data_IF_662676032390
#
_entry.id   IF_662676032390
#
_cell.length_a   1.000
_cell.length_b   1.000
_cell.length_c   1.000
_cell.angle_alpha   90.00
_cell.angle_beta   90.00
_cell.angle_gamma   90.00
#
_symmetry.space_group_name_H-M   'P 1'
#
loop_
_entity.id
_entity.type
_entity.pdbx_description
1 polymer ?
#
# COMPACT_ATOMS: atom_id res chain seq x y z
N UNK A 1 30.47 20.54 5.27
CA UNK A 1 29.81 20.61 4.66
C UNK A 1 29.61 21.49 3.02
N UNK A 2 30.70 21.47 2.33
CA UNK A 2 31.26 22.30 1.35
C UNK A 2 31.85 21.01 0.30
N UNK A 3 31.03 20.05 -0.20
CA UNK A 3 31.58 19.42 -1.35
C UNK A 3 30.05 19.11 -2.16
N UNK A 4 29.29 20.40 -2.15
CA UNK A 4 28.07 20.07 -3.51
C UNK A 4 27.98 21.15 -4.12
N UNK A 5 28.72 22.22 -3.88
CA UNK A 5 28.64 23.37 -4.49
C UNK A 5 29.50 24.21 -6.24
N UNK A 6 30.02 23.27 -6.64
CA UNK A 6 31.05 23.17 -7.38
C UNK A 6 30.44 22.01 -9.09
N UNK A 7 28.95 22.10 -9.04
CA UNK A 7 28.49 20.95 -10.56
C UNK A 7 27.94 21.99 -11.50
N UNK A 8 29.01 22.93 -12.08
CA UNK A 8 29.11 23.78 -13.14
C UNK A 8 27.52 23.13 -14.26
N UNK A 9 26.75 23.29 -14.53
CA UNK A 9 25.71 22.64 -15.34
C UNK A 9 26.24 22.30 -17.07
N UNK A 10 26.48 21.27 -17.29
CA UNK A 10 26.91 21.22 -18.76
C UNK A 10 25.54 21.57 -19.61
N UNK A 11 25.80 22.29 -20.31
CA UNK A 11 25.35 23.16 -21.19
C UNK A 11 24.58 22.25 -22.60
N UNK A 12 24.75 20.59 -22.11
CA UNK A 12 24.37 19.74 -22.98
C UNK A 12 23.24 18.87 -22.77
N UNK A 13 22.88 19.05 -21.60
CA UNK A 13 21.73 18.59 -21.07
C UNK A 13 20.05 18.75 -21.88
N UNK A 14 20.00 19.69 -22.45
CA UNK A 14 18.66 19.96 -22.84
C UNK A 14 18.85 18.93 -24.36
N UNK A 15 19.81 18.74 -25.47
CA UNK A 15 19.93 18.62 -26.74
C UNK A 15 19.76 16.99 -26.39
N UNK A 16 20.27 16.32 -24.74
CA UNK A 16 19.74 14.53 -24.49
C UNK A 16 19.04 14.32 -24.29
N UNK A 17 18.32 15.05 -23.60
CA UNK A 17 16.69 14.71 -23.61
C UNK A 17 15.95 15.36 -24.78
N UNK A 18 16.32 15.68 -25.63
CA UNK A 18 15.63 16.28 -26.69
C UNK A 18 15.94 14.96 -27.84
N UNK A 19 17.13 14.59 -28.23
CA UNK A 19 17.06 13.33 -28.59
C UNK A 19 16.82 12.14 -28.44
N UNK A 20 16.14 12.18 -27.20
CA UNK A 20 16.03 10.98 -26.02
C UNK A 20 14.20 10.98 -26.27
N UNK A 21 13.63 11.92 -26.52
CA UNK A 21 12.33 12.00 -26.91
C UNK A 21 12.27 11.98 -28.59
N UNK A 22 12.56 12.53 -29.46
CA UNK A 22 12.83 12.19 -30.46
C UNK A 22 12.97 10.49 -31.19
N UNK A 23 13.77 9.57 -30.31
CA UNK A 23 14.12 8.12 -30.37
C UNK A 23 12.50 7.63 -30.20
N UNK A 24 11.82 8.30 -29.40
CA UNK A 24 10.80 7.42 -28.39
C UNK A 24 9.78 8.43 -29.04
N UNK A 25 9.75 9.37 -29.78
CA UNK A 25 8.83 9.86 -31.12
C UNK A 25 8.85 9.33 -32.61
N UNK A 26 9.53 8.95 -32.68
CA UNK A 26 10.04 8.00 -34.32
C UNK A 26 9.42 7.14 -34.10
N UNK A 27 8.43 7.01 -35.08
CA UNK A 27 7.51 5.15 -34.99
C UNK A 27 8.87 4.50 -35.67
N UNK A 28 9.08 3.19 -34.47
CA UNK A 28 9.63 1.98 -34.65
C UNK A 28 9.43 1.51 -36.27
N UNK A 29 10.32 1.53 -37.79
CA UNK A 29 9.98 1.56 -39.10
C UNK A 29 9.29 -0.04 -38.97
N UNK A 30 7.60 -0.18 -39.31
CA UNK A 30 6.98 -1.32 -38.92
C UNK A 30 7.55 -2.25 -40.04
N UNK A 31 8.31 -3.37 -38.88
CA UNK A 31 9.06 -4.33 -39.40
C UNK A 31 8.34 -5.24 -40.06
N UNK A 32 7.68 -5.19 -41.22
CA UNK A 32 6.51 -5.93 -41.52
C UNK A 32 6.86 -7.35 -41.27
N UNK A 33 5.51 -8.52 -40.80
CA UNK A 33 5.84 -10.05 -40.13
C UNK A 33 6.74 -10.24 -41.07
N UNK A 34 6.46 -10.31 -42.60
CA UNK A 34 7.17 -11.23 -43.64
C UNK A 34 8.40 -10.77 -43.34
N UNK A 35 9.04 -9.83 -43.02
CA UNK A 35 10.26 -9.28 -42.88
C UNK A 35 10.90 -10.25 -41.66
N UNK A 36 10.42 -10.02 -40.30
CA UNK A 36 10.41 -10.86 -39.27
C UNK A 36 10.30 -12.03 -39.42
N UNK A 37 9.67 -12.85 -40.06
CA UNK A 37 10.09 -14.11 -40.43
C UNK A 37 11.05 -14.17 -41.60
N UNK A 38 11.67 -13.86 -42.47
CA UNK A 38 12.83 -13.73 -43.53
C UNK A 38 13.95 -13.64 -42.77
N UNK A 39 14.26 -13.01 -41.68
CA UNK A 39 15.24 -13.25 -40.55
C UNK A 39 15.13 -13.97 -39.71
N UNK A 40 14.13 -14.79 -38.99
CA UNK A 40 13.50 -16.14 -38.66
C UNK A 40 14.60 -17.32 -39.06
N UNK A 41 14.03 -17.15 -40.62
CA UNK A 41 13.97 -18.69 -41.46
C UNK A 41 15.29 -18.02 -41.95
N UNK A 42 16.20 -17.13 -42.04
CA UNK A 42 17.65 -17.26 -42.49
C UNK A 42 18.54 -17.51 -41.10
N UNK A 43 18.42 -17.13 -39.92
CA UNK A 43 18.63 -17.62 -38.59
C UNK A 43 18.67 -19.03 -38.22
N UNK A 44 17.11 -19.75 -39.13
CA UNK A 44 17.50 -21.35 -38.58
C UNK A 44 18.44 -21.38 -40.28
N UNK A 45 18.34 -21.30 -41.47
CA UNK A 45 19.36 -21.28 -42.20
C UNK A 45 20.49 -21.72 -42.08
N UNK A 46 20.62 -20.51 -41.22
CA UNK A 46 22.29 -19.71 -40.75
C UNK A 46 23.06 -21.39 -40.26
N UNK A 47 21.67 -21.48 -39.14
CA UNK A 47 22.62 -22.90 -38.38
C UNK A 47 22.13 -24.06 -38.62
N UNK A 48 21.33 -24.56 -39.84
CA UNK A 48 21.56 -25.54 -40.47
C UNK A 48 22.74 -25.60 -41.22
N UNK A 49 23.39 -24.31 -42.35
CA UNK A 49 24.49 -24.43 -42.63
C UNK A 49 25.94 -24.85 -41.93
N UNK A 50 25.93 -24.21 -41.15
CA UNK A 50 26.95 -24.22 -39.69
C UNK A 50 26.56 -26.42 -39.32
N UNK A 51 26.55 -27.42 -39.90
CA UNK A 51 26.45 -28.78 -39.52
C UNK A 51 27.95 -28.58 -38.99
N UNK A 52 27.98 -28.74 -37.27
CA UNK A 52 28.82 -29.57 -36.46
C UNK A 52 27.95 -30.54 -35.91
N UNK A 53 27.63 -31.84 -35.93
CA UNK A 53 27.60 -33.13 -35.63
C UNK A 53 28.50 -33.24 -34.14
N UNK A 54 27.64 -33.73 -33.15
CA UNK A 54 29.00 -33.99 -32.39
C UNK A 54 29.44 -35.79 -32.69
N UNK A 55 30.41 -35.86 -32.66
CA UNK A 55 31.16 -37.40 -32.85
C UNK A 55 30.89 -38.48 -31.89
N UNK A 56 30.48 -39.48 -32.36
CA UNK A 56 30.07 -41.02 -31.92
C UNK A 56 31.51 -41.58 -31.27
N UNK A 57 31.69 -41.68 -29.99
CA UNK A 57 32.72 -42.74 -29.75
C UNK A 57 33.82 -42.59 -29.35
N UNK A 58 34.85 -42.57 -28.73
CA UNK A 58 35.80 -43.89 -27.96
C UNK A 58 36.12 -43.79 -26.20
N UNK A 59 36.37 -44.37 -25.87
CA UNK A 59 36.46 -45.72 -24.36
C UNK A 59 36.91 -44.33 -23.70
N UNK A 60 36.50 -45.36 -22.04
CA UNK A 60 37.13 -45.01 -20.83
C UNK A 60 37.85 -44.02 -20.12
N UNK A 61 37.03 -43.89 -18.98
CA UNK A 61 37.70 -43.72 -17.40
C UNK A 61 36.23 -43.15 -16.69
N UNK A 62 36.40 -43.98 -15.58
CA UNK A 62 35.92 -44.62 -14.45
C UNK A 62 35.51 -42.90 -13.59
N UNK A 63 34.39 -42.75 -13.33
CA UNK A 63 33.71 -41.94 -12.31
C UNK A 63 31.92 -42.05 -11.96
N UNK A 64 31.85 -42.89 -10.48
CA UNK A 64 30.32 -43.52 -10.36
C UNK A 64 29.53 -42.42 -10.64
N UNK A 65 28.59 -42.76 -11.59
CA UNK A 65 27.26 -42.58 -11.91
C UNK A 65 25.96 -42.37 -10.61
N UNK A 66 26.29 -41.60 -9.93
CA UNK A 66 24.84 -41.73 -8.41
C UNK A 66 23.61 -41.53 -9.73
N UNK A 67 22.71 -42.89 -9.50
CA UNK A 67 21.50 -42.74 -10.14
C UNK A 67 20.30 -41.54 -9.60
N UNK A 68 21.04 -40.37 -11.21
CA UNK A 68 19.86 -39.37 -11.19
C UNK A 68 18.55 -40.12 -11.39
N UNK A 69 18.09 -40.32 -10.61
CA UNK A 69 16.48 -41.08 -10.73
C UNK A 69 15.74 -39.71 -10.79
N UNK A 70 14.76 -39.85 -12.13
CA UNK A 70 13.99 -38.41 -12.05
C UNK A 70 12.74 -39.46 -11.80
N UNK A 71 12.44 -38.87 -10.40
CA UNK A 71 11.38 -39.33 -9.91
C UNK A 71 10.11 -38.12 -10.61
N UNK A 72 9.84 -38.76 -11.33
CA UNK A 72 8.80 -38.05 -12.45
C UNK A 72 7.17 -39.58 -11.97
N UNK A 73 7.21 -39.50 -10.62
CA UNK A 73 5.96 -39.83 -10.08
C UNK A 73 4.86 -39.14 -10.75
N UNK A 74 3.51 -40.20 -11.28
CA UNK A 74 2.33 -38.77 -12.03
C UNK A 74 2.03 -38.58 -10.58
N UNK A 75 2.24 -36.93 -11.03
CA UNK A 75 1.03 -36.05 -10.41
C UNK A 75 -0.52 -36.76 -9.52
N UNK A 76 -0.47 -36.77 -8.47
CA UNK A 76 -1.91 -37.49 -8.27
C UNK A 76 -2.80 -36.42 -9.06
N UNK A 77 -4.27 -37.33 -9.07
CA UNK A 77 -5.38 -36.64 -9.78
C UNK A 77 -6.18 -35.52 -9.13
N UNK A 78 -6.61 -34.76 -9.54
CA UNK A 78 -7.62 -33.67 -9.35
C UNK A 78 -8.23 -33.77 -8.10
N UNK A 79 -9.17 -35.17 -8.40
CA UNK A 79 -10.05 -35.58 -7.11
C UNK A 79 -9.25 -36.03 -6.11
N UNK A 80 -7.96 -37.12 -5.85
CA UNK A 80 -7.37 -37.30 -4.85
C UNK A 80 -6.84 -35.71 -4.51
N UNK A 81 -6.18 -34.89 -5.18
CA UNK A 81 -5.63 -33.78 -4.67
C UNK A 81 -6.72 -33.04 -3.78
N UNK A 82 -7.99 -33.01 -4.39
CA UNK A 82 -9.22 -32.70 -3.37
C UNK A 82 -9.72 -32.98 -2.08
N UNK A 83 -9.35 -34.76 -2.31
CA UNK A 83 -9.82 -35.28 -0.61
C UNK A 83 -8.36 -35.13 0.22
N UNK A 84 -7.44 -34.79 -0.13
CA UNK A 84 -6.12 -34.54 0.12
C UNK A 84 -5.78 -32.98 0.78
N UNK A 85 -7.03 -32.22 0.64
CA UNK A 85 -6.79 -31.05 1.17
C UNK A 85 -7.23 -30.94 3.33
N UNK A 86 -5.82 -30.45 3.41
CA UNK A 86 -6.05 -29.81 4.94
C UNK A 86 -7.47 -29.25 5.38
N UNK A 87 -7.94 -29.23 6.61
CA UNK A 87 -8.98 -28.42 7.12
C UNK A 87 -8.19 -26.94 7.11
N UNK A 88 -9.23 -25.79 7.33
CA UNK A 88 -8.44 -24.70 8.02
C UNK A 88 -8.16 -24.94 9.45
N UNK A 89 -8.75 -25.59 10.05
CA UNK A 89 -8.35 -25.33 11.10
C UNK A 89 -6.88 -26.18 11.54
N UNK A 90 -6.59 -27.25 10.63
CA UNK A 90 -5.09 -27.54 10.86
C UNK A 90 -4.29 -26.83 10.23
N UNK A 91 -4.33 -26.08 9.56
CA UNK A 91 -3.16 -24.72 9.00
C UNK A 91 -3.22 -24.06 9.89
N UNK A 92 -4.39 -23.29 10.61
CA UNK A 92 -4.36 -22.53 11.84
C UNK A 92 -3.55 -22.99 13.14
N UNK A 93 -3.54 -24.85 13.17
CA UNK A 93 -3.01 -25.04 14.49
C UNK A 93 -1.26 -25.46 13.93
N UNK A 94 -0.98 -25.51 12.89
CA UNK A 94 0.14 -25.41 12.37
C UNK A 94 1.31 -24.45 12.27
N UNK A 95 0.76 -23.20 11.77
CA UNK A 95 1.61 -21.73 11.65
C UNK A 95 1.53 -21.22 12.86
N UNK A 96 2.12 -20.33 12.95
CA UNK A 96 2.62 -19.21 14.40
C UNK A 96 1.74 -17.85 13.95
N UNK A 97 1.47 -18.00 13.13
CA UNK A 97 0.52 -16.85 13.10
C UNK A 97 -0.40 -17.01 12.24
N UNK A 98 -1.66 -17.67 12.79
CA UNK A 98 -3.20 -18.67 12.66
C UNK A 98 -3.42 -17.00 11.90
N UNK A 99 -3.73 -16.27 12.35
CA UNK A 99 -4.21 -15.16 11.87
C UNK A 99 -4.35 -14.58 10.31
N UNK A 100 -3.27 -15.32 9.78
CA UNK A 100 -3.05 -15.19 8.85
C UNK A 100 -3.48 -15.93 7.61
N UNK A 101 -3.94 -17.58 8.04
CA UNK A 101 -3.85 -18.01 7.57
C UNK A 101 -5.64 -18.11 6.45
N UNK A 102 -5.75 -17.90 5.49
CA UNK A 102 -6.87 -17.46 4.35
C UNK A 102 -7.90 -18.68 4.27
N UNK A 103 -8.95 -19.28 4.36
CA UNK A 103 -9.81 -20.31 3.61
C UNK A 103 -8.82 -20.69 2.09
N UNK A 104 -8.41 -20.19 1.35
CA UNK A 104 -7.98 -20.69 0.30
C UNK A 104 -6.66 -20.96 0.39
N UNK A 105 -6.00 -21.08 1.64
CA UNK A 105 -4.92 -21.89 1.58
C UNK A 105 -4.76 -23.23 1.85
N UNK A 106 -5.64 -23.69 1.96
CA UNK A 106 -6.04 -25.30 2.13
C UNK A 106 -5.94 -25.82 0.61
N UNK A 107 -6.12 -24.84 -0.17
CA UNK A 107 -5.91 -25.43 -1.90
C UNK A 107 -4.70 -25.57 -2.27
N UNK A 108 -3.76 -24.92 -1.75
CA UNK A 108 -2.56 -24.45 -2.09
C UNK A 108 -1.84 -26.01 -2.53
N UNK A 109 -0.94 -26.14 -3.86
CA UNK A 109 -0.23 -27.19 -3.55
C UNK A 109 0.89 -28.24 -2.47
N UNK A 110 1.38 -26.53 -2.36
CA UNK A 110 2.38 -26.60 -0.72
C UNK A 110 1.94 -25.64 -0.10
N UNK A 111 1.05 -25.81 0.82
CA UNK A 111 0.56 -25.09 1.77
C UNK A 111 1.46 -24.64 3.11
N UNK A 112 2.37 -26.17 3.33
CA UNK A 112 3.38 -25.11 4.49
C UNK A 112 4.26 -24.13 4.06
N UNK A 113 4.95 -24.18 3.23
CA UNK A 113 5.65 -23.05 2.22
C UNK A 113 5.26 -22.49 2.16
N UNK A 114 3.96 -22.46 1.68
CA UNK A 114 2.88 -20.62 1.65
C UNK A 114 2.64 -20.01 2.37
N UNK A 115 2.29 -20.75 3.63
CA UNK A 115 2.19 -20.02 4.74
C UNK A 115 3.36 -19.28 5.39
N UNK A 116 4.92 -20.41 5.42
CA UNK A 116 6.19 -20.22 5.80
C UNK A 116 6.11 -18.61 5.11
N UNK A 117 5.67 -18.59 4.00
CA UNK A 117 6.30 -17.37 3.31
C UNK A 117 5.18 -15.98 3.85
N UNK A 118 3.88 -16.65 3.76
CA UNK A 118 2.65 -15.53 4.22
C UNK A 118 3.39 -14.83 5.50
N UNK A 119 3.87 -15.46 6.25
CA UNK A 119 4.51 -15.60 7.97
C UNK A 119 5.97 -14.36 7.85
N UNK A 120 6.76 -14.38 6.58
CA UNK A 120 8.05 -13.75 6.66
C UNK A 120 7.40 -12.20 7.12
N UNK A 121 8.52 -11.70 8.02
CA UNK A 121 8.46 -10.28 8.17
C UNK A 121 8.63 -9.44 6.84
N UNK A 122 8.18 -8.16 6.80
CA UNK A 122 7.66 -7.31 5.88
C UNK A 122 7.45 -7.92 4.74
N UNK A 123 6.84 -9.00 4.14
CA UNK A 123 5.79 -9.62 3.22
C UNK A 123 4.55 -8.79 3.40
N UNK A 124 4.23 -8.35 1.92
CA UNK A 124 2.90 -7.54 1.68
C UNK A 124 2.05 -8.77 1.30
N UNK A 125 0.84 -8.64 1.83
CA UNK A 125 -0.07 -10.02 1.56
C UNK A 125 -0.83 -9.50 0.11
N UNK A 126 -1.24 -10.31 -1.08
CA UNK A 126 -1.65 -10.60 -1.99
C UNK A 126 -3.02 -9.36 -1.69
N UNK A 127 -3.17 -8.51 -2.63
CA UNK A 127 -4.18 -7.61 -2.31
C UNK A 127 -5.74 -8.32 -2.50
N UNK A 128 -6.86 -8.21 -1.65
CA UNK A 128 -8.02 -8.71 -2.01
C UNK A 128 -8.64 -8.68 -3.23
N UNK A 129 -8.15 -7.39 -4.26
CA UNK A 129 -9.23 -7.59 -5.40
C UNK A 129 -8.63 -8.69 -6.89
N UNK A 130 -8.17 -9.99 -6.06
CA UNK A 130 -7.62 -11.13 -7.02
C UNK A 130 -8.74 -12.02 -7.31
N UNK A 131 -9.45 -12.14 -5.91
CA UNK A 131 -10.83 -13.12 -6.04
C UNK A 131 -12.23 -12.30 -6.52
N UNK A 132 -12.35 -10.75 -6.87
CA UNK A 132 -13.10 -10.58 -7.37
C UNK A 132 -13.60 -10.75 -8.61
N UNK A 133 -14.89 -11.18 -9.01
CA UNK A 133 -15.27 -11.24 -10.64
C UNK A 133 -14.90 -9.91 -11.24
N UNK A 134 -15.04 -8.87 -10.56
CA UNK A 134 -15.17 -7.55 -11.05
C UNK A 134 -13.88 -7.24 -11.67
N UNK A 135 -13.65 -6.12 -12.58
CA UNK A 135 -12.31 -5.88 -12.81
C UNK A 135 -12.24 -4.52 -11.99
N UNK A 136 -10.86 -4.71 -11.76
CA UNK A 136 -9.76 -3.66 -10.87
C UNK A 136 -10.35 -2.28 -11.41
N UNK A 137 -10.81 -1.44 -10.40
CA UNK A 137 -11.57 0.03 -10.83
C UNK A 137 -12.47 0.26 -11.16
N UNK A 138 -13.67 -0.73 -11.39
CA UNK A 138 -14.69 -0.49 -11.72
C UNK A 138 -15.93 0.19 -11.40
N UNK A 139 -15.70 0.26 -10.31
CA UNK A 139 -16.66 1.10 -9.00
C UNK A 139 -16.47 2.37 -9.20
N UNK A 140 -15.44 2.80 -9.42
CA UNK A 140 -14.59 4.13 -9.76
C UNK A 140 -15.77 4.55 -10.60
N UNK A 141 -16.10 4.42 -12.14
CA UNK A 141 -16.21 4.65 -12.71
C UNK A 141 -18.07 5.38 -12.80
N UNK A 142 -17.80 6.84 -12.39
CA UNK A 142 -19.19 7.75 -12.34
C UNK A 142 -19.05 8.39 -11.04
N UNK A 143 -18.01 8.07 -9.78
CA UNK A 143 -17.48 8.95 -8.41
C UNK A 143 -17.18 10.38 -8.74
N UNK A 144 -17.58 11.41 -8.60
CA UNK A 144 -16.35 12.57 -8.79
C UNK A 144 -14.64 12.04 -8.14
N UNK A 145 -13.86 13.01 -8.92
CA UNK A 145 -12.64 13.08 -8.63
C UNK A 145 -11.94 13.91 -7.91
N UNK A 146 -12.20 13.01 -6.20
CA UNK A 146 -11.85 13.83 -5.28
C UNK A 146 -10.41 13.46 -4.66
N UNK A 147 -9.50 12.82 -5.31
CA UNK A 147 -8.49 12.67 -4.93
C UNK A 147 -7.35 13.51 -5.08
N UNK A 148 -7.54 14.43 -6.34
CA UNK A 148 -6.83 16.01 -6.81
C UNK A 148 -7.49 16.87 -6.31
N UNK A 149 -8.59 16.68 -5.62
CA UNK A 149 -9.60 18.01 -5.01
C UNK A 149 -8.70 18.79 -4.44
N UNK A 150 -7.57 18.65 -3.33
CA UNK A 150 -6.45 18.98 -2.52
C UNK A 150 -5.58 19.72 -3.12
N UNK A 151 -5.45 19.08 -4.64
CA UNK A 151 -4.44 19.67 -5.72
C UNK A 151 -5.21 20.93 -5.99
N UNK A 152 -5.85 20.59 -6.54
CA UNK A 152 -6.54 21.64 -6.92
C UNK A 152 -7.19 22.72 -6.53
N UNK A 153 -7.20 22.85 -5.38
CA UNK A 153 -7.33 23.96 -4.39
C UNK A 153 -6.08 24.35 -3.98
N UNK A 154 -4.99 23.25 -3.76
CA UNK A 154 -3.64 24.37 -3.64
C UNK A 154 -3.24 24.69 -5.32
N UNK A 155 -3.64 24.46 -6.20
CA UNK A 155 -3.35 25.11 -7.72
C UNK A 155 -3.98 26.54 -7.50
N UNK A 156 -5.35 26.57 -7.58
CA UNK A 156 -6.05 27.33 -7.39
C UNK A 156 -5.57 28.58 -6.39
N UNK A 157 -5.17 28.59 -5.22
CA UNK A 157 -4.47 29.15 -4.27
C UNK A 157 -3.49 29.90 -5.07
N UNK A 158 -2.35 28.73 -5.34
CA UNK A 158 -1.09 29.39 -5.80
C UNK A 158 -1.57 30.43 -7.20
N UNK A 159 -2.60 29.96 -7.99
CA UNK A 159 -2.89 30.84 -9.34
C UNK A 159 -3.37 32.47 -8.68
N UNK A 160 -4.24 32.52 -7.53
CA UNK A 160 -4.90 33.39 -6.93
C UNK A 160 -3.23 34.39 -5.98
N UNK A 161 -2.77 33.61 -5.25
CA UNK A 161 -1.59 34.52 -4.79
C UNK A 161 -0.43 35.24 -5.86
N UNK A 162 -0.12 34.45 -6.84
CA UNK A 162 0.24 34.91 -8.35
C UNK A 162 -0.27 35.86 -8.89
N UNK A 163 -1.61 36.26 -8.70
CA UNK A 163 -2.34 37.40 -9.44
C UNK A 163 -2.08 38.39 -8.81
N UNK A 164 -1.88 38.47 -7.50
CA UNK A 164 -2.23 39.36 -5.91
C UNK A 164 -0.57 39.96 -6.11
N UNK A 165 0.39 39.48 -7.19
CA UNK A 165 1.52 39.62 -7.10
C UNK A 165 2.19 39.32 -5.37
N UNK A 166 1.70 38.86 -5.00
CA UNK A 166 2.41 37.88 -3.06
C UNK A 166 3.48 37.27 -3.48
N UNK A 167 4.36 37.32 -3.28
CA UNK A 167 5.53 36.34 -3.61
C UNK A 167 5.19 35.14 -2.27
N UNK A 168 4.61 34.58 -2.31
CA UNK A 168 4.37 33.35 -1.59
C UNK A 168 5.81 32.46 -0.77
N UNK A 169 6.44 32.88 0.10
CA UNK A 169 7.55 31.97 0.63
C UNK A 169 6.71 30.92 0.85
N UNK A 170 7.27 30.09 -0.50
CA UNK A 170 7.03 28.81 -0.13
C UNK A 170 7.61 27.65 -0.11
N UNK A 171 8.24 28.14 1.05
CA UNK A 171 8.94 27.10 2.05
C UNK A 171 8.17 26.20 3.31
N UNK A 172 7.10 25.82 3.26
CA UNK A 172 6.34 24.86 3.26
C UNK A 172 6.47 23.89 2.76
N UNK A 173 7.41 23.03 3.30
CA UNK A 173 8.00 21.74 2.42
C UNK A 173 5.86 20.92 2.46
N UNK A 174 6.26 21.27 0.99
CA UNK A 174 4.50 20.32 1.35
C UNK A 174 4.81 18.87 1.73
N UNK A 175 5.01 18.40 2.77
CA UNK A 175 4.74 16.91 3.68
C UNK A 175 3.52 16.53 2.71
N UNK A 176 3.90 15.70 1.86
CA UNK A 176 2.90 15.02 1.27
C UNK A 176 2.81 13.30 2.11
N UNK A 177 1.67 13.61 2.61
CA UNK A 177 0.63 11.99 3.30
C UNK A 177 1.19 11.06 2.42
N UNK A 178 1.89 10.50 2.48
CA UNK A 178 2.45 9.47 1.74
C UNK A 178 1.95 7.68 2.29
N UNK A 179 1.86 6.89 1.81
CA UNK A 179 1.70 5.79 2.40
C UNK A 179 3.16 5.19 2.85
N UNK A 180 2.92 4.19 4.02
CA UNK A 180 3.78 3.46 4.94
C UNK A 180 3.99 2.69 3.71
N UNK A 181 5.39 1.54 4.27
CA UNK A 181 5.30 -0.01 3.63
C UNK A 181 4.40 -0.98 4.13
N UNK A 182 3.60 -1.59 3.42
CA UNK A 182 2.59 -2.28 2.87
C UNK A 182 1.37 -1.90 3.00
N UNK A 183 1.20 -0.66 3.00
CA UNK A 183 -0.13 -0.05 2.52
C UNK A 183 -1.08 -0.10 1.24
N UNK A 184 -1.59 -1.17 1.37
CA UNK A 184 -1.89 -1.83 -0.17
C UNK A 184 -2.90 -0.62 -0.89
N UNK A 185 -3.41 -0.61 -1.88
CA UNK A 185 -4.09 0.52 -2.32
C UNK A 185 -5.27 -0.35 -2.66
N UNK A 186 -6.14 -0.12 -1.90
CA UNK A 186 -7.97 -0.85 -2.70
C UNK A 186 -8.61 -0.10 -3.20
N UNK A 187 -9.22 -0.17 -3.77
CA UNK A 187 -10.50 0.78 -4.42
C UNK A 187 -11.45 1.30 -3.46
N UNK A 188 -11.68 2.71 -4.07
CA UNK A 188 -11.98 3.44 -2.63
C UNK A 188 -11.66 4.07 -1.74
N UNK A 189 -10.12 3.32 -1.32
CA UNK A 189 -9.28 4.09 -0.14
C UNK A 189 -9.55 5.43 0.12
N UNK A 190 -9.69 6.01 -1.04
CA UNK A 190 -9.77 7.50 -1.18
C UNK A 190 -11.13 8.46 -0.71
N UNK A 191 -12.04 7.64 -0.51
CA UNK A 191 -13.57 8.02 -0.14
C UNK A 191 -13.76 7.42 1.37
N UNK A 192 -12.81 6.38 2.00
CA UNK A 192 -12.82 6.35 3.60
C UNK A 192 -12.99 7.35 4.11
N UNK A 193 -14.09 7.99 4.41
CA UNK A 193 -13.61 8.68 5.48
C UNK A 193 -13.31 8.73 6.47
N UNK A 194 -12.98 7.57 7.33
CA UNK A 194 -11.95 6.94 8.44
C UNK A 194 -10.31 7.33 8.23
N UNK A 195 -10.02 7.07 6.89
CA UNK A 195 -8.96 6.86 6.42
C UNK A 195 -7.91 8.03 6.76
N UNK A 196 -6.95 8.47 7.90
CA UNK A 196 -6.49 9.39 7.95
C UNK A 196 -6.95 10.42 9.07
N UNK A 197 -7.83 10.17 9.63
CA UNK A 197 -9.16 10.76 11.35
C UNK A 197 -8.23 10.26 12.18
N UNK A 198 -8.11 11.22 13.37
CA UNK A 198 -7.38 10.79 14.41
C UNK A 198 -8.54 11.64 15.30
N UNK A 199 -9.93 10.65 15.89
CA UNK A 199 -10.20 10.47 16.61
C UNK A 199 -10.16 10.10 17.96
N UNK A 200 -9.94 11.25 19.31
CA UNK A 200 -9.37 10.78 20.32
C UNK A 200 -11.14 10.81 21.42
N UNK A 201 -10.98 9.75 22.23
CA UNK A 201 -12.22 10.03 23.09
C UNK A 201 -11.72 11.09 24.28
N UNK A 202 -12.86 11.74 24.44
CA UNK A 202 -12.91 13.37 24.58
C UNK A 202 -11.93 14.36 24.19
N UNK A 203 -12.03 14.35 22.89
CA UNK A 203 -11.77 15.15 22.17
C UNK A 203 -13.09 15.68 20.82
N UNK A 204 -13.56 16.33 20.82
CA UNK A 204 -14.92 16.84 20.09
C UNK A 204 -14.75 17.72 19.15
N UNK A 205 -14.51 17.92 17.47
CA UNK A 205 -14.90 18.41 16.20
C UNK A 205 -15.35 19.95 16.89
N UNK A 206 -15.18 20.36 16.24
CA UNK A 206 -16.46 21.98 15.79
C UNK A 206 -17.34 21.44 14.90
N UNK A 207 -17.33 20.67 14.24
CA UNK A 207 -18.05 20.28 12.70
C UNK A 207 -19.19 19.41 13.59
N UNK A 208 -18.52 18.72 15.02
CA UNK A 208 -19.50 17.45 15.52
C UNK A 208 -20.22 18.50 16.60
N UNK A 209 -19.89 19.29 17.18
CA UNK A 209 -20.18 20.19 18.07
C UNK A 209 -21.38 20.76 17.30
N UNK A 210 -21.14 21.39 16.20
CA UNK A 210 -22.61 21.87 15.80
C UNK A 210 -23.58 20.93 15.34
N UNK A 211 -23.17 19.60 14.94
CA UNK A 211 -23.78 18.87 14.54
C UNK A 211 -24.98 18.24 15.84
N UNK A 212 -24.42 18.46 16.83
CA UNK A 212 -24.77 17.85 18.50
C UNK A 212 -25.82 19.34 18.90
N UNK A 213 -26.08 20.54 18.16
CA UNK A 213 -26.66 21.59 19.03
C UNK A 213 -25.87 22.03 20.25
N UNK A 214 -24.19 21.76 19.92
CA UNK A 214 -23.26 22.28 20.84
C UNK A 214 -22.71 23.80 20.54
N UNK A 215 -22.42 24.74 21.42
CA UNK A 215 -21.67 25.53 21.08
C UNK A 215 -20.37 25.65 20.47
N UNK A 216 -19.52 25.93 19.47
CA UNK A 216 -18.69 26.17 18.95
C UNK A 216 -17.59 27.24 19.23
N UNK A 217 -16.26 27.16 18.88
CA UNK A 217 -15.47 28.72 19.39
C UNK A 217 -14.85 29.17 20.36
N UNK A 218 -15.23 30.22 21.18
CA UNK A 218 -15.28 30.58 22.46
C UNK A 218 -16.21 30.37 23.58
N UNK A 219 -17.19 29.82 22.91
CA UNK A 219 -18.08 29.08 24.20
C UNK A 219 -18.09 27.19 24.20
N UNK A 220 -17.04 26.83 23.22
CA UNK A 220 -16.43 25.53 22.97
C UNK A 220 -16.12 24.51 24.55
N UNK A 221 -16.53 25.64 25.31
CA UNK A 221 -16.12 25.08 26.64
C UNK A 221 -17.43 24.66 27.77
N UNK A 222 -18.37 24.82 26.95
CA UNK A 222 -19.93 23.75 27.48
C UNK A 222 -19.75 22.25 26.97
N UNK A 223 -19.90 22.26 28.53
CA UNK A 223 -19.99 20.26 28.78
C UNK A 223 -20.73 19.42 27.99
N UNK A 224 -20.69 18.70 27.66
CA UNK A 224 -21.05 17.61 26.53
C UNK A 224 -22.52 16.74 27.16
N UNK A 225 -23.30 16.59 26.66
CA UNK A 225 -24.62 16.48 27.16
C UNK A 225 -24.92 15.24 28.11
N UNK A 226 -23.81 14.37 27.71
CA UNK A 226 -24.02 12.87 28.32
C UNK A 226 -22.67 12.81 29.83
N UNK A 227 -22.19 14.04 29.96
CA UNK A 227 -21.25 14.31 31.31
C UNK A 227 -22.03 14.41 32.50
N UNK A 228 -22.91 14.36 32.46
CA UNK A 228 -23.73 14.24 34.26
C UNK A 228 -24.35 12.93 34.26
N UNK A 229 -24.19 12.35 33.09
CA UNK A 229 -24.62 10.76 33.18
C UNK A 229 -23.36 10.07 33.52
N UNK A 230 -22.18 10.58 33.22
CA UNK A 230 -20.88 9.83 34.04
C UNK A 230 -20.96 10.42 35.12
N UNK A 231 -21.59 11.36 35.94
CA UNK A 231 -21.76 11.40 37.38
C UNK A 231 -22.20 10.78 38.05
N UNK A 232 -23.65 10.15 37.29
CA UNK A 232 -24.04 8.96 37.73
C UNK A 232 -23.69 7.84 38.09
N UNK A 233 -23.37 7.40 36.52
CA UNK A 233 -23.13 5.77 36.37
C UNK A 233 -21.73 5.66 36.58
N UNK A 234 -20.72 6.29 36.71
CA UNK A 234 -19.33 6.65 36.48
C UNK A 234 -18.93 6.77 35.16
N UNK A 235 -17.59 7.00 34.91
CA UNK A 235 -16.77 7.46 33.70
C UNK A 235 -16.73 5.63 32.69
N UNK A 236 -16.80 5.76 31.38
CA UNK A 236 -16.86 4.54 30.70
C UNK A 236 -15.56 4.03 31.08
N UNK A 237 -15.53 2.26 31.26
CA UNK A 237 -14.74 1.46 31.82
C UNK A 237 -13.18 0.77 31.44
N UNK A 238 -13.82 1.22 29.70
CA UNK A 238 -12.89 1.12 28.70
C UNK A 238 -11.60 2.03 28.55
N UNK A 239 -11.97 3.31 29.02
CA UNK A 239 -11.12 4.81 29.22
C UNK A 239 -10.93 4.67 30.37
N UNK A 240 -9.54 4.14 31.44
CA UNK A 240 -9.48 4.44 33.09
C UNK A 240 -8.63 5.86 33.46
N UNK A 241 -7.81 6.12 32.23
CA UNK A 241 -7.15 7.47 32.04
C UNK A 241 -8.33 9.07 32.30
N UNK A 242 -9.58 8.74 31.82
CA UNK A 242 -10.30 9.72 32.11
C UNK A 242 -10.95 9.91 33.65
N UNK A 243 -10.47 8.97 34.23
CA UNK A 243 -11.02 9.02 35.77
C UNK A 243 -10.22 9.87 36.62
N UNK A 244 -8.58 9.56 36.13
CA UNK A 244 -7.20 10.16 36.63
C UNK A 244 -7.43 11.60 36.37
N UNK A 245 -7.66 11.87 35.05
CA UNK A 245 -7.74 13.39 34.39
C UNK A 245 -8.69 14.18 35.10
N UNK A 246 -9.74 13.29 35.90
CA UNK A 246 -10.70 13.95 36.31
C UNK A 246 -10.52 14.22 37.62
N UNK A 247 -9.50 13.60 38.22
CA UNK A 247 -9.10 13.72 39.85
C UNK A 247 -8.29 14.92 39.94
N UNK A 248 -7.20 14.77 39.24
CA UNK A 248 -6.12 15.84 38.62
C UNK A 248 -6.81 16.90 38.87
N UNK A 249 -7.74 17.32 37.46
CA UNK A 249 -8.52 18.33 37.11
C UNK A 249 -9.42 18.87 39.16
N UNK A 250 -9.92 18.30 39.84
CA UNK A 250 -10.51 18.48 40.74
C UNK A 250 -9.57 18.79 41.68
N UNK A 251 -8.35 18.17 41.87
CA UNK A 251 -7.26 18.84 42.83
C UNK A 251 -6.84 19.97 42.13
N UNK A 252 -6.46 20.51 41.53
CA UNK A 252 -6.01 21.46 41.05
C UNK A 252 -6.11 23.36 41.10
N UNK A 253 -7.56 23.13 41.05
CA UNK A 253 -8.32 24.18 41.74
C UNK A 253 -8.13 26.03 41.59
N UNK A 254 -7.38 25.74 40.09
CA UNK A 254 -7.05 26.66 39.27
C UNK A 254 -7.22 26.45 37.93
N UNK A 255 -6.86 25.10 37.77
CA UNK A 255 -7.31 24.54 36.68
C UNK A 255 -9.21 24.59 36.29
N UNK A 256 -9.03 25.48 34.93
CA UNK A 256 -10.73 25.37 34.92
C UNK A 256 -11.59 24.39 34.54
N UNK A 257 -12.89 24.22 35.43
CA UNK A 257 -13.31 22.74 36.56
C UNK A 257 -13.54 22.05 35.60
N UNK A 258 -13.49 22.05 33.67
CA UNK A 258 -13.58 21.72 32.75
C UNK A 258 -11.70 21.64 32.77
N UNK A 259 -10.88 21.00 32.63
CA UNK A 259 -9.60 21.41 31.97
C UNK A 259 -10.51 20.98 30.53
N UNK A 260 -9.37 22.05 29.90
CA UNK A 260 -9.47 22.07 27.75
C UNK A 260 -10.22 20.51 27.49
N UNK A 261 -11.08 19.92 26.84
CA UNK A 261 -11.60 18.72 26.38
C UNK A 261 -9.93 17.97 26.18
N UNK A 262 -9.10 18.47 25.54
CA UNK A 262 -8.02 18.13 25.16
C UNK A 262 -7.00 17.21 26.34
N UNK A 263 -7.01 18.05 27.61
CA UNK A 263 -6.52 17.63 28.88
C UNK A 263 -6.69 15.82 29.30
N UNK A 264 -7.78 15.33 28.62
CA UNK A 264 -8.48 14.12 29.11
C UNK A 264 -7.80 13.37 28.39
N UNK A 265 -6.46 13.53 27.37
CA UNK A 265 -5.89 12.48 26.52
C UNK A 265 -4.58 12.53 26.65
N UNK A 266 -4.09 12.80 27.80
CA UNK A 266 -2.56 12.47 28.59
C UNK A 266 -2.69 11.35 29.34
N UNK A 267 -1.88 10.22 28.98
CA UNK A 267 -1.73 9.56 29.53
C UNK A 267 -0.90 9.77 31.09
#
# INVERSE_FOLDING_TARGET
MQRWREASTPEGGKDEIERAFQRWAAPSSPVSPAETQRAADRAIEERLAVGTAPPAADATSAHGHLPTSSFSSPSPSRKARKLARPSVLQLKLHTRYPSLVEPWDAAAPDWPTLLQLKGTRHTVPVPPHWRYKRKYLANKRGLPDHSLAHLHQVVERLKQSLAAGEAVATRRAASYRLREHGDVYQELDEYDPLRGCHHQPGVLSDALRQALGMPVGVHAAVAPPWLPMFARFGRPPAYPYMERAAAVARASRTAPMFPHWGAWSQP
#
